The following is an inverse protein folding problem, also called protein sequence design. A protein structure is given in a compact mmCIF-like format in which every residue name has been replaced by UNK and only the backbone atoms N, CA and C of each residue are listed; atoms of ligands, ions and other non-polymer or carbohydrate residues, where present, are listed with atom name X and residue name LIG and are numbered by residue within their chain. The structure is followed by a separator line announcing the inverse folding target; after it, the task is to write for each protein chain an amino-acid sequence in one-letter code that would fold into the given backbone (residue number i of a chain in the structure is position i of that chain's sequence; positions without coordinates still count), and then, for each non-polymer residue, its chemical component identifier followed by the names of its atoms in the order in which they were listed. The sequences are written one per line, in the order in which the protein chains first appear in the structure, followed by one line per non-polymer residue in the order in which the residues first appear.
data_IF_348669876346
#
_entry.id   IF_348669876346
#
_cell.length_a   1.000
_cell.length_b   1.000
_cell.length_c   1.000
_cell.angle_alpha   90.00
_cell.angle_beta   90.00
_cell.angle_gamma   90.00
#
_symmetry.space_group_name_H-M   'P 1'
#
loop_
_entity.id
_entity.type
_entity.pdbx_description
1 polymer ?
#
# COMPACT_ATOMS: atom_id res chain seq x y z
N UNK A 1 37.25 -7.75 -12.44
CA UNK A 1 37.33 -7.37 -10.79
C UNK A 1 35.84 -7.68 -10.48
N UNK A 2 36.91 -8.57 -9.35
CA UNK A 2 35.00 -9.77 -8.71
C UNK A 2 34.57 -8.58 -7.84
N UNK A 3 32.98 -8.25 -8.54
CA UNK A 3 31.71 -7.87 -8.00
C UNK A 3 31.55 -8.46 -6.85
N UNK A 4 32.17 -7.29 -5.47
CA UNK A 4 31.83 -7.42 -4.22
C UNK A 4 30.48 -7.79 -4.15
N UNK A 5 29.86 -8.85 -3.91
CA UNK A 5 28.35 -8.54 -3.48
C UNK A 5 28.06 -7.77 -2.28
N UNK A 6 26.92 -6.96 -2.32
CA UNK A 6 26.94 -6.13 -1.32
C UNK A 6 26.03 -6.99 -0.31
N UNK A 7 26.72 -6.60 0.67
CA UNK A 7 26.20 -7.76 2.42
C UNK A 7 24.71 -7.66 2.29
N UNK A 8 24.10 -8.87 2.83
CA UNK A 8 22.41 -9.32 2.76
C UNK A 8 21.66 -8.08 3.89
N UNK A 9 21.31 -7.68 3.01
CA UNK A 9 20.03 -6.40 3.84
C UNK A 9 19.60 -7.24 5.28
N UNK A 10 19.41 -7.18 6.91
CA UNK A 10 19.14 -7.36 8.19
C UNK A 10 17.51 -8.10 8.05
N UNK A 11 16.73 -7.23 6.81
CA UNK A 11 15.37 -7.82 6.79
C UNK A 11 15.72 -9.13 5.78
N UNK A 12 16.48 -9.34 5.34
CA UNK A 12 16.50 -10.44 4.16
C UNK A 12 17.07 -11.44 4.62
N UNK A 13 17.82 -11.23 5.70
CA UNK A 13 18.36 -12.54 7.31
C UNK A 13 17.65 -13.56 7.13
N UNK A 14 17.84 -15.22 7.02
CA UNK A 14 16.84 -16.15 7.33
C UNK A 14 15.02 -15.89 6.23
N UNK A 15 14.92 -14.87 5.70
CA UNK A 15 14.24 -14.77 4.24
C UNK A 15 14.60 -14.98 3.14
N UNK A 16 15.77 -15.19 2.79
CA UNK A 16 16.20 -15.13 1.26
C UNK A 16 15.91 -16.36 0.72
N UNK A 17 15.08 -16.19 -0.98
CA UNK A 17 14.60 -17.67 -1.36
C UNK A 17 13.55 -18.20 -0.64
N UNK A 18 12.65 -17.72 0.42
CA UNK A 18 11.50 -18.28 1.53
C UNK A 18 10.37 -18.45 0.59
N UNK A 19 9.97 -17.22 -0.28
CA UNK A 19 8.55 -17.17 -0.38
C UNK A 19 8.24 -18.26 -1.80
N UNK A 20 7.30 -19.33 -1.62
CA UNK A 20 7.06 -20.02 -2.43
C UNK A 20 5.18 -20.33 -2.19
N UNK A 21 4.77 -19.40 -1.52
CA UNK A 21 3.07 -19.27 -1.47
C UNK A 21 2.73 -18.60 -0.93
N UNK A 22 1.57 -18.18 -0.77
CA UNK A 22 0.91 -16.75 -0.31
C UNK A 22 1.15 -17.17 1.19
N UNK A 23 0.79 -17.97 1.98
CA UNK A 23 1.55 -18.28 3.74
C UNK A 23 2.77 -17.35 3.91
N UNK A 24 3.98 -17.99 2.80
CA UNK A 24 5.09 -17.61 3.19
C UNK A 24 4.97 -16.10 2.70
N UNK A 25 4.28 -15.57 2.30
CA UNK A 25 4.64 -14.26 1.64
C UNK A 25 3.73 -13.37 2.84
N UNK A 26 2.84 -13.61 3.43
CA UNK A 26 2.16 -13.19 4.45
C UNK A 26 3.19 -13.55 5.89
N UNK A 27 3.55 -14.69 5.82
CA UNK A 27 4.75 -14.68 7.08
C UNK A 27 5.73 -14.02 7.29
N UNK A 28 6.26 -13.51 5.53
CA UNK A 28 7.64 -12.34 5.73
C UNK A 28 7.04 -11.06 5.51
N UNK A 29 6.09 -10.70 5.08
CA UNK A 29 5.25 -9.40 5.12
C UNK A 29 5.28 -9.25 6.80
N UNK A 30 4.59 -10.22 7.80
CA UNK A 30 3.89 -10.15 8.96
C UNK A 30 6.05 -10.03 9.79
N UNK A 31 6.15 -10.63 9.39
CA UNK A 31 8.01 -10.90 9.90
C UNK A 31 8.46 -9.71 9.88
N UNK A 32 8.52 -8.34 8.81
CA UNK A 32 9.24 -6.97 8.37
C UNK A 32 8.11 -6.24 9.14
N UNK A 33 6.75 -6.49 8.76
CA UNK A 33 5.88 -5.26 9.16
C UNK A 33 5.16 -4.66 7.99
N UNK A 34 6.06 -4.27 6.63
CA UNK A 34 5.62 -3.77 5.72
C UNK A 34 7.01 -4.00 4.71
N UNK A 35 6.44 -4.15 3.33
CA UNK A 35 7.64 -3.86 2.20
C UNK A 35 6.97 -3.16 0.63
N UNK A 36 7.80 -3.41 0.11
CA UNK A 36 7.66 -3.38 -1.56
C UNK A 36 7.35 -4.64 -2.14
N UNK A 37 6.25 -4.45 -3.49
CA UNK A 37 6.51 -5.74 -3.89
C UNK A 37 7.46 -5.97 -4.56
N UNK A 38 7.49 -4.80 -5.52
CA UNK A 38 9.21 -4.70 -6.57
C UNK A 38 10.11 -4.55 -5.87
N UNK A 39 11.38 -4.82 -6.75
CA UNK A 39 12.57 -4.43 -5.98
C UNK A 39 12.84 -3.01 -5.85
N UNK A 40 13.33 -2.33 -5.26
CA UNK A 40 13.98 -1.21 -5.64
C UNK A 40 15.20 -0.78 -6.34
N UNK A 41 14.88 0.02 -7.35
CA UNK A 41 16.15 0.05 -8.03
C UNK A 41 17.28 0.55 -7.54
N UNK A 42 17.50 1.63 -6.68
CA UNK A 42 18.07 1.79 -5.49
C UNK A 42 17.68 1.88 -4.05
N UNK A 43 18.05 1.39 -2.94
CA UNK A 43 17.95 1.60 -1.73
C UNK A 43 17.66 -0.33 -0.84
N UNK A 44 17.77 0.15 0.15
CA UNK A 44 17.62 -1.58 0.91
C UNK A 44 16.18 -1.23 1.79
N UNK A 45 15.15 -1.35 0.75
CA UNK A 45 13.86 -1.22 1.58
C UNK A 45 13.20 -2.64 1.19
N UNK A 46 12.54 -3.09 2.70
CA UNK A 46 11.98 -4.75 2.45
C UNK A 46 11.33 -4.48 1.07
N UNK A 47 12.18 -6.21 0.41
CA UNK A 47 11.20 -6.21 -0.72
C UNK A 47 10.55 -7.84 -0.87
N UNK A 48 9.18 -8.03 -1.26
CA UNK A 48 9.03 -9.34 -0.80
C UNK A 48 10.03 -9.94 -2.31
N UNK A 49 9.84 -9.49 -3.61
CA UNK A 49 10.37 -9.89 -4.63
C UNK A 49 11.99 -9.92 -4.72
N UNK A 50 12.43 -9.43 -3.35
CA UNK A 50 14.14 -9.91 -3.20
C UNK A 50 14.01 -11.30 -2.49
N UNK A 51 12.84 -11.69 -1.48
CA UNK A 51 12.70 -12.76 -1.00
C UNK A 51 12.16 -13.98 -1.94
N UNK A 52 11.49 -14.08 -2.68
CA UNK A 52 11.59 -15.17 -3.93
C UNK A 52 12.75 -15.90 -4.36
N UNK A 53 12.57 -16.76 -4.81
CA UNK A 53 13.14 -17.84 -5.31
C UNK A 53 13.47 -17.63 -6.88
N UNK A 54 14.36 -17.28 -7.65
CA UNK A 54 14.26 -17.61 -9.04
C UNK A 54 14.62 -15.92 -10.15
N UNK A 55 14.05 -16.08 -10.94
CA UNK A 55 14.27 -15.34 -12.31
C UNK A 55 12.96 -14.23 -11.63
N UNK A 56 13.19 -12.63 -11.75
CA UNK A 56 11.87 -11.39 -11.84
C UNK A 56 11.07 -11.46 -12.18
N UNK A 57 10.85 -12.52 -13.66
CA UNK A 57 9.78 -12.29 -14.31
C UNK A 57 8.99 -13.30 -13.87
N UNK A 58 9.52 -14.34 -13.82
CA UNK A 58 8.46 -15.86 -12.83
C UNK A 58 7.85 -15.18 -11.33
N UNK A 59 8.17 -14.07 -10.94
CA UNK A 59 8.12 -14.06 -9.46
C UNK A 59 6.42 -12.64 -9.77
N UNK A 60 7.13 -12.17 -10.75
CA UNK A 60 6.19 -10.33 -11.12
C UNK A 60 4.78 -11.42 -11.43
N UNK A 61 4.59 -12.37 -12.00
CA UNK A 61 3.33 -12.77 -12.65
C UNK A 61 3.40 -13.99 -11.55
N UNK A 62 3.77 -14.58 -11.01
CA UNK A 62 3.10 -14.81 -9.63
C UNK A 62 2.47 -14.10 -8.59
N UNK A 63 3.33 -13.15 -7.96
CA UNK A 63 2.70 -12.15 -6.97
C UNK A 63 1.71 -11.24 -7.33
N UNK A 64 1.63 -10.70 -8.94
CA UNK A 64 0.22 -10.38 -9.11
C UNK A 64 -0.68 -10.62 -9.02
N UNK A 65 -1.00 -12.01 -8.61
CA UNK A 65 -2.53 -12.26 -8.45
C UNK A 65 -2.46 -12.43 -6.90
N UNK A 66 -1.55 -12.73 -6.14
CA UNK A 66 -1.40 -12.39 -4.70
C UNK A 66 -1.67 -11.28 -4.20
N UNK A 67 -1.44 -10.28 -4.74
CA UNK A 67 -1.62 -8.54 -3.85
C UNK A 67 -3.23 -8.81 -4.18
N UNK A 68 -3.98 -9.06 -4.85
CA UNK A 68 -5.36 -8.71 -5.03
C UNK A 68 -5.97 -9.73 -3.66
N UNK A 69 -5.66 -10.96 -3.90
CA UNK A 69 -6.19 -11.88 -2.79
C UNK A 69 -5.90 -11.82 -2.01
N UNK A 70 -4.42 -11.74 -1.71
CA UNK A 70 -4.04 -11.19 -0.01
C UNK A 70 -4.63 -9.72 0.48
N UNK A 71 -4.69 -8.87 -0.36
CA UNK A 71 -5.46 -7.63 0.38
C UNK A 71 -7.17 -7.93 0.15
N UNK A 72 -7.82 -8.48 -0.48
CA UNK A 72 -9.22 -8.61 -0.45
C UNK A 72 -9.63 -9.77 0.60
N UNK A 73 -8.92 -10.49 1.22
CA UNK A 73 -8.64 -11.63 1.99
C UNK A 73 -8.40 -11.23 3.53
N UNK A 74 -7.94 -9.57 3.21
CA UNK A 74 -7.17 -8.70 4.79
C UNK A 74 -6.39 -9.96 5.06
N UNK A 75 -5.58 -10.61 4.75
CA UNK A 75 -4.73 -10.65 5.09
C UNK A 75 -3.04 -10.13 5.17
N UNK A 76 -3.30 -9.15 4.50
CA UNK A 76 -2.04 -8.19 4.20
C UNK A 76 -2.96 -6.63 3.67
N UNK A 77 -2.53 -5.50 3.65
CA UNK A 77 -3.45 -4.43 3.23
C UNK A 77 -2.03 -3.49 1.94
N UNK A 78 -2.90 -4.32 0.74
CA UNK A 78 -2.28 -3.32 -0.40
C UNK A 78 -2.08 -2.02 -0.45
N UNK A 79 -0.67 -1.57 -0.89
CA UNK A 79 -0.92 -0.10 -0.80
C UNK A 79 0.22 0.63 -1.61
N UNK A 80 0.09 2.24 -1.87
CA UNK A 80 0.87 2.98 -2.76
C UNK A 80 1.99 4.35 -1.85
N UNK A 81 1.65 3.47 -1.02
CA UNK A 81 2.50 4.20 0.73
C UNK A 81 3.60 5.29 0.20
N UNK A 82 4.29 4.04 0.14
CA UNK A 82 5.92 3.82 -0.26
C UNK A 82 6.49 4.75 -1.57
N UNK A 83 7.07 5.80 -1.70
CA UNK A 83 7.10 6.23 -2.83
C UNK A 83 5.80 6.51 -4.05
N UNK A 84 4.88 6.31 -3.92
CA UNK A 84 4.00 5.74 -4.87
C UNK A 84 4.06 4.10 -5.43
N UNK A 85 4.78 3.42 -4.60
CA UNK A 85 5.17 1.95 -5.96
C UNK A 85 4.14 1.21 -4.58
N UNK A 86 3.84 -0.05 -5.48
CA UNK A 86 3.29 -0.78 -5.01
C UNK A 86 3.86 -1.86 -3.78
N UNK A 87 3.21 -1.99 -2.44
CA UNK A 87 3.63 -2.72 -1.57
C UNK A 87 2.69 -3.00 -0.37
N UNK A 88 2.85 -3.63 0.71
CA UNK A 88 2.11 -4.43 1.39
C UNK A 88 2.77 -3.59 3.00
N UNK A 89 1.61 -3.71 3.89
CA UNK A 89 1.47 -3.87 5.14
C UNK A 89 0.71 -4.76 5.85
N UNK A 90 1.46 -5.43 6.71
CA UNK A 90 0.69 -6.52 7.53
C UNK A 90 -0.41 -5.82 8.19
N UNK A 91 -0.85 -6.63 8.89
CA UNK A 91 -2.30 -6.47 9.87
C UNK A 91 -2.15 -6.01 11.05
N UNK A 92 -0.71 -6.36 11.27
CA UNK A 92 -0.19 -5.99 12.95
C UNK A 92 0.14 -4.14 12.14
N UNK A 93 0.22 -3.90 11.54
CA UNK A 93 1.63 -2.51 11.17
C UNK A 93 0.70 -1.79 10.39
N UNK A 94 -0.70 -2.23 10.34
CA UNK A 94 -1.61 -1.63 9.41
C UNK A 94 -2.36 -0.40 9.94
N UNK A 95 -2.73 -0.31 11.38
CA UNK A 95 -3.21 0.97 12.43
C UNK A 95 -1.69 1.71 12.49
N UNK A 96 -0.67 1.49 12.76
CA UNK A 96 0.12 2.46 12.87
C UNK A 96 0.72 3.03 11.70
N UNK A 97 0.69 2.63 10.84
CA UNK A 97 0.63 2.70 9.46
C UNK A 97 -0.63 4.30 8.54
N UNK A 98 -1.82 4.01 9.25
CA UNK A 98 -2.72 4.82 9.02
C UNK A 98 -2.74 5.90 10.21
N UNK A 99 -2.33 5.64 11.58
CA UNK A 99 -2.09 6.79 12.38
C UNK A 99 -1.50 7.75 12.03
N UNK A 100 0.02 6.89 11.33
CA UNK A 100 0.80 8.23 11.26
C UNK A 100 0.86 8.94 9.74
N UNK A 101 0.41 8.24 8.59
CA UNK A 101 0.38 8.62 7.17
C UNK A 101 -1.34 8.72 6.83
N UNK A 102 -1.89 8.35 7.47
CA UNK A 102 -3.39 8.20 7.31
C UNK A 102 -3.91 9.86 7.14
N UNK A 103 -4.86 10.30 6.34
CA UNK A 103 -5.14 12.05 6.79
C UNK A 103 -7.19 11.92 5.90
N UNK A 104 -7.57 12.65 7.12
CA UNK A 104 -9.05 12.70 6.97
C UNK A 104 -9.46 13.55 5.67
N UNK A 105 -10.40 13.04 4.61
CA UNK A 105 -10.53 13.58 3.59
C UNK A 105 -11.59 14.88 4.08
N UNK A 106 -12.37 14.72 4.70
CA UNK A 106 -12.91 15.96 5.19
C UNK A 106 -12.14 17.90 6.14
N UNK A 107 -11.11 17.22 6.50
CA UNK A 107 -10.29 18.51 6.37
C UNK A 107 -8.85 18.73 5.92
N UNK A 108 -8.67 17.37 4.88
CA UNK A 108 -8.58 17.91 3.94
C UNK A 108 -9.34 18.69 2.53
N UNK A 109 -10.06 18.48 2.55
CA UNK A 109 -11.06 19.33 1.95
C UNK A 109 -11.93 20.60 2.30
N UNK A 110 -11.93 20.84 3.84
CA UNK A 110 -11.78 22.42 4.42
C UNK A 110 -10.53 23.18 4.09
N UNK A 111 -9.24 22.22 3.90
CA UNK A 111 -8.46 22.92 3.87
C UNK A 111 -7.81 23.25 2.48
N UNK A 112 -8.65 22.97 1.45
CA UNK A 112 -7.76 23.05 0.29
C UNK A 112 -6.97 22.64 -0.18
N UNK A 113 -6.42 21.43 0.74
CA UNK A 113 -5.50 20.40 0.20
C UNK A 113 -5.71 18.72 -0.52
N UNK A 114 -6.93 18.73 -0.79
CA UNK A 114 -7.72 17.93 -1.98
C UNK A 114 -7.93 18.38 -3.27
N UNK A 115 -7.25 17.95 -4.29
CA UNK A 115 -7.68 18.36 -5.91
C UNK A 115 -9.00 17.78 -6.18
N UNK A 116 -9.67 18.86 -6.54
CA UNK A 116 -11.16 18.67 -7.25
C UNK A 116 -11.52 17.41 -7.57
N UNK A 117 -10.76 16.51 -8.32
CA UNK A 117 -10.84 15.03 -8.84
C UNK A 117 -10.76 14.27 -7.37
N UNK A 118 -9.86 13.93 -6.56
CA UNK A 118 -10.21 13.67 -5.77
C UNK A 118 -11.25 13.98 -4.61
N UNK A 119 -11.23 14.96 -4.32
CA UNK A 119 -12.95 15.33 -3.82
C UNK A 119 -13.77 14.47 -4.18
N UNK A 120 -14.40 14.64 -5.56
CA UNK A 120 -15.25 14.30 -6.37
C UNK A 120 -15.17 12.77 -6.02
N UNK A 121 -14.28 11.94 -6.26
CA UNK A 121 -13.81 10.32 -6.08
C UNK A 121 -14.45 10.35 -5.04
N UNK A 122 -13.73 10.81 -3.66
CA UNK A 122 -14.48 10.73 -2.17
C UNK A 122 -15.96 10.91 -1.91
N UNK A 123 -16.39 12.10 -2.85
CA UNK A 123 -18.01 12.53 -2.37
C UNK A 123 -18.73 11.37 -3.04
N UNK A 124 -18.08 10.83 -4.34
CA UNK A 124 -19.05 9.41 -4.53
C UNK A 124 -18.75 8.27 -3.58
N UNK A 125 -17.66 7.81 -3.32
CA UNK A 125 -17.89 6.81 -3.00
C UNK A 125 -18.25 7.01 -1.65
N UNK A 126 -18.66 8.22 -1.03
CA UNK A 126 -18.79 8.19 0.67
C UNK A 126 -20.77 8.23 0.14
N UNK A 127 -21.23 8.55 -0.60
CA UNK A 127 -22.59 8.53 -0.97
C UNK A 127 -22.94 7.13 -1.51
N UNK A 128 -22.30 6.45 -2.30
CA UNK A 128 -23.00 5.40 -3.39
C UNK A 128 -22.75 4.00 -2.55
N UNK A 129 -21.35 4.21 -1.98
CA UNK A 129 -20.59 3.11 -1.24
C UNK A 129 -19.93 2.57 -1.86
N UNK A 130 -19.24 0.94 -2.16
CA UNK A 130 -18.65 0.06 -3.15
C UNK A 130 -18.49 0.26 -4.43
N UNK A 131 -17.79 0.73 -5.03
CA UNK A 131 -18.50 1.05 -6.68
C UNK A 131 -17.13 0.60 -7.29
N UNK A 132 -18.01 -0.52 -8.82
CA UNK A 132 -16.34 -0.19 -9.86
C UNK A 132 -16.22 0.77 -10.11
N UNK A 133 -14.20 0.95 -10.40
CA UNK A 133 -13.43 1.50 -10.23
C UNK A 133 -13.71 2.31 -12.02
N UNK A 134 -14.57 1.80 -12.53
CA UNK A 134 -15.22 2.35 -14.03
C UNK A 134 -16.03 3.43 -13.69
N UNK A 135 -17.19 2.90 -12.80
CA UNK A 135 -18.48 3.68 -12.59
C UNK A 135 -17.70 4.66 -11.85
N UNK A 136 -17.05 4.51 -11.03
CA UNK A 136 -16.24 5.94 -10.56
C UNK A 136 -15.96 6.75 -11.48
N UNK A 137 -15.18 6.30 -12.39
CA UNK A 137 -14.67 7.52 -13.70
C UNK A 137 -15.42 7.80 -14.48
N UNK A 138 -16.99 7.18 -14.51
CA UNK A 138 -17.75 7.64 -15.38
C UNK A 138 -18.93 9.08 -14.73
N UNK A 139 -18.80 8.55 -13.75
CA UNK A 139 -19.40 9.02 -12.42
C UNK A 139 -18.80 10.89 -12.28
N UNK A 140 -17.39 10.92 -12.62
CA UNK A 140 -16.40 12.01 -12.39
C UNK A 140 -17.51 12.90 -13.96
N UNK A 141 -17.11 14.09 -12.76
CA UNK A 141 -17.16 15.64 -14.13
C UNK A 141 -16.32 15.33 -15.31
N UNK A 142 -16.20 16.13 -16.38
CA UNK A 142 -15.57 16.16 -17.49
C UNK A 142 -14.22 16.68 -16.92
N UNK A 143 -13.71 17.38 -16.35
CA UNK A 143 -12.68 17.63 -15.42
C UNK A 143 -12.05 17.22 -15.07
N UNK A 144 -12.36 16.56 -14.15
CA UNK A 144 -11.87 15.55 -13.25
C UNK A 144 -11.29 14.11 -13.61
N UNK A 145 -12.17 14.21 -14.42
CA UNK A 145 -12.18 12.68 -15.54
C UNK A 145 -10.59 12.59 -16.24
N UNK A 146 -10.37 13.63 -16.53
CA UNK A 146 -8.67 13.31 -16.94
C UNK A 146 -7.83 13.26 -15.87
N UNK A 147 -7.93 13.76 -14.80
CA UNK A 147 -7.09 13.49 -13.26
C UNK A 147 -7.65 12.17 -12.69
N UNK A 148 -8.59 11.28 -12.97
CA UNK A 148 -9.24 10.26 -12.26
C UNK A 148 -8.11 9.16 -11.77
N UNK A 149 -6.81 8.45 -12.75
CA UNK A 149 -6.01 7.77 -12.40
C UNK A 149 -4.99 8.19 -10.95
N UNK A 150 -4.68 9.90 -11.20
CA UNK A 150 -3.83 10.37 -9.94
C UNK A 150 -4.98 10.88 -8.59
N UNK A 151 -6.06 11.17 -8.99
CA UNK A 151 -6.82 11.07 -8.06
C UNK A 151 -6.90 10.05 -7.02
N UNK A 152 -7.43 8.97 -7.77
CA UNK A 152 -7.02 7.46 -7.24
C UNK A 152 -5.88 7.13 -6.23
N UNK A 153 -4.90 7.26 -7.17
CA UNK A 153 -3.65 7.59 -6.35
C UNK A 153 -3.68 7.98 -5.06
N UNK A 154 -3.58 9.25 -5.07
CA UNK A 154 -3.91 10.40 -4.02
C UNK A 154 -4.70 9.53 -2.93
N UNK A 155 -5.59 9.45 -3.39
CA UNK A 155 -6.46 8.79 -2.13
C UNK A 155 -6.02 7.59 -1.35
N UNK A 156 -5.81 6.51 -2.29
CA UNK A 156 -5.48 5.31 -1.49
C UNK A 156 -3.77 5.79 -0.96
N UNK A 157 -3.05 6.55 -1.20
CA UNK A 157 -1.67 6.83 -0.57
C UNK A 157 -1.82 7.43 1.21
N UNK A 158 -2.84 7.69 0.90
CA UNK A 158 -3.54 8.62 2.43
C UNK A 158 -4.89 7.74 3.05
N UNK A 159 -4.49 6.49 2.57
CA UNK A 159 -5.77 5.55 3.06
C UNK A 159 -7.44 6.02 3.62
N UNK A 160 -7.58 7.03 2.17
CA UNK A 160 -9.23 7.38 2.27
C UNK A 160 -9.87 6.57 1.84
N UNK A 161 -9.12 5.87 0.40
CA UNK A 161 -9.80 4.93 -0.25
C UNK A 161 -9.08 3.42 -0.64
N UNK A 162 -9.88 2.70 -0.20
CA UNK A 162 -8.93 1.25 -1.15
C UNK A 162 -9.98 0.14 -1.55
N UNK A 163 -9.51 -1.02 -2.67
CA UNK A 163 -9.88 -1.98 -3.07
C UNK A 163 -10.44 -3.04 -2.49
N UNK A 164 -11.90 -2.87 -2.17
CA UNK A 164 -12.61 -3.66 -1.87
C UNK A 164 -12.79 -5.20 -1.89
N UNK A 165 -12.86 -5.10 -3.50
CA UNK A 165 -13.27 -7.01 -4.05
C UNK A 165 -12.64 -6.70 -5.72
N UNK A 166 -13.26 -7.36 -6.73
CA UNK A 166 -12.91 -7.62 -8.29
C UNK A 166 -14.24 -7.68 -8.72
N UNK A 167 -14.13 -6.62 -9.20
CA UNK A 167 -15.01 -6.81 -10.41
C UNK A 167 -15.14 -8.57 -11.30
N UNK A 168 -14.27 -8.73 -11.61
CA UNK A 168 -13.71 -9.92 -12.86
C UNK A 168 -12.43 -10.73 -12.32
N UNK A 169 -12.12 -11.41 -12.75
CA UNK A 169 -10.88 -12.13 -13.03
C UNK A 169 -10.00 -12.31 -14.38
N UNK A 170 -11.12 -12.24 -15.20
CA UNK A 170 -10.61 -12.49 -16.34
C UNK A 170 -10.88 -11.09 -17.34
N UNK A 171 -9.32 -11.54 -18.51
CA UNK A 171 -9.33 -10.03 -19.72
C UNK A 171 -10.54 -9.87 -20.09
N UNK A 172 -11.16 -8.61 -19.92
CA UNK A 172 -12.08 -7.55 -20.17
C UNK A 172 -13.15 -7.69 -19.19
N UNK A 173 -12.90 -8.18 -17.74
CA UNK A 173 -14.03 -8.14 -16.79
C UNK A 173 -13.06 -7.98 -15.49
N UNK A 174 -12.03 -8.13 -15.63
CA UNK A 174 -10.86 -7.51 -14.56
C UNK A 174 -11.05 -6.12 -14.29
N UNK A 175 -11.45 -5.34 -12.88
CA UNK A 175 -11.49 -4.19 -12.26
C UNK A 175 -11.59 -4.11 -10.95
N UNK A 176 -11.43 -3.08 -10.05
CA UNK A 176 -11.74 -2.88 -8.87
C UNK A 176 -13.24 -2.80 -8.34
N UNK A 177 -13.94 -3.09 -7.32
CA UNK A 177 -14.21 -2.39 -6.09
C UNK A 177 -13.87 -1.76 -5.06
N UNK A 178 -13.74 -0.56 -5.33
CA UNK A 178 -13.27 0.65 -4.99
C UNK A 178 -14.80 1.46 -3.64
N UNK A 179 -14.30 1.37 -2.24
CA UNK A 179 -15.11 1.74 -0.89
C UNK A 179 -13.71 3.36 -0.39
N UNK A 180 -14.37 3.38 1.18
CA UNK A 180 -13.72 4.02 1.54
C UNK A 180 -12.77 2.67 2.66
N UNK A 181 -11.86 3.14 2.68
CA UNK A 181 -10.72 2.51 3.36
C UNK A 181 -11.54 1.66 4.99
N UNK A 182 -11.89 3.06 5.75
CA UNK A 182 -12.44 3.04 6.86
C UNK A 182 -13.66 2.11 7.25
N UNK A 183 -14.05 1.88 5.76
CA UNK A 183 -15.38 1.49 5.95
C UNK A 183 -14.66 -0.52 5.79
N UNK A 184 -14.05 -0.01 5.02
CA UNK A 184 -13.38 -1.50 5.25
C UNK A 184 -12.59 -2.17 5.88
N UNK A 185 -11.60 -1.77 6.88
CA UNK A 185 -10.97 -1.97 7.76
C UNK A 185 -10.96 -1.08 9.76
N UNK A 186 -12.50 -1.10 9.62
CA UNK A 186 -12.92 -0.68 10.85
C UNK A 186 -11.96 -0.64 12.04
N UNK A 187 -11.84 -1.96 12.39
CA UNK A 187 -11.00 -1.98 13.23
C UNK A 187 -9.32 -1.83 13.26
N UNK A 188 -8.89 -1.53 12.08
CA UNK A 188 -7.96 -1.30 11.93
C UNK A 188 -7.38 0.53 12.19
N UNK A 189 -8.73 1.53 11.39
CA UNK A 189 -8.89 2.83 12.02
C UNK A 189 -8.89 3.21 13.22
N UNK A 190 -9.90 2.06 14.07
CA UNK A 190 -10.41 2.41 15.45
C UNK A 190 -9.43 2.07 16.38
N UNK A 191 -8.51 0.95 15.83
CA UNK A 191 -6.86 0.91 16.44
C UNK A 191 -5.97 1.97 16.61
N UNK A 192 -5.85 2.76 15.09
CA UNK A 192 -5.50 3.78 14.57
C UNK A 192 -5.24 4.97 15.46
N UNK A 193 -6.91 5.42 15.65
CA UNK A 193 -7.47 6.43 16.47
C UNK A 193 -7.17 6.58 18.11
N UNK A 194 -6.72 5.63 18.12
CA UNK A 194 -6.34 5.38 20.18
C UNK A 194 -4.51 6.06 19.99
N UNK A 195 -4.12 6.09 18.82
CA UNK A 195 -2.44 6.20 19.00
C UNK A 195 -2.20 7.62 18.51
N UNK A 196 -0.80 8.40 18.74
CA UNK A 196 -0.51 9.32 18.02
C UNK A 196 0.23 9.18 17.37
N UNK A 197 0.25 10.36 16.45
CA UNK A 197 0.69 10.28 15.05
C UNK A 197 2.17 10.24 14.82
N UNK A 198 2.62 10.88 16.46
CA UNK A 198 4.38 10.87 16.62
C UNK A 198 4.77 9.86 17.11
N UNK A 199 4.01 8.87 17.56
CA UNK A 199 3.72 7.33 18.39
C UNK A 199 4.61 6.49 17.34
N UNK A 200 3.15 6.40 16.28
CA UNK A 200 3.32 5.56 15.23
C UNK A 200 4.36 6.22 14.43
N UNK A 201 4.68 6.72 14.03
CA UNK A 201 5.73 7.31 13.21
C UNK A 201 7.17 6.61 13.63
N UNK A 202 7.43 7.23 14.80
CA UNK A 202 8.89 6.77 15.61
C UNK A 202 9.13 5.19 15.76
N UNK A 203 7.60 4.36 15.92
CA UNK A 203 7.52 3.01 15.93
C UNK A 203 8.01 2.37 14.21
N UNK A 204 7.15 3.11 13.21
CA UNK A 204 7.84 2.77 11.79
C UNK A 204 9.45 3.25 12.04
N UNK A 205 9.67 4.26 12.18
CA UNK A 205 11.38 4.42 12.10
C UNK A 205 12.19 3.65 12.63
N UNK A 206 11.86 3.43 14.16
CA UNK A 206 12.44 2.40 14.94
C UNK A 206 12.83 0.89 14.20
N UNK A 207 11.09 0.13 13.90
CA UNK A 207 11.54 -0.84 13.03
C UNK A 207 12.12 -0.35 11.64
N UNK A 208 12.42 0.33 11.09
CA UNK A 208 13.15 0.24 10.29
C UNK A 208 14.88 0.50 10.19
N UNK A 209 14.96 1.04 11.85
CA UNK A 209 16.37 1.32 12.20
C UNK A 209 17.03 0.09 12.72
N UNK A 210 16.28 -0.75 13.02
CA UNK A 210 15.87 -2.19 13.46
C UNK A 210 16.98 -3.21 12.23
N UNK A 211 16.82 -2.71 11.24
CA UNK A 211 17.24 -2.92 10.07
C UNK A 211 18.44 -2.34 9.50
N UNK A 212 18.83 -1.70 9.79
CA UNK A 212 20.13 -0.27 9.31
C UNK A 212 19.41 0.67 8.38
N UNK A 213 18.08 1.08 8.42
CA UNK A 213 17.77 1.53 7.54
C UNK A 213 17.33 2.97 8.41
N UNK A 214 17.36 4.23 7.75
CA UNK A 214 17.27 5.35 8.16
C UNK A 214 16.59 6.23 6.96
N UNK A 215 15.61 6.16 7.08
CA UNK A 215 14.82 7.10 5.46
C UNK A 215 15.04 8.38 5.94
N UNK A 216 14.73 9.42 4.81
CA UNK A 216 14.63 10.59 5.09
C UNK A 216 13.30 11.58 5.97
N UNK A 217 13.71 12.90 5.91
CA UNK A 217 12.29 13.77 6.36
C UNK A 217 11.10 13.32 6.03
N UNK A 218 11.32 12.82 4.10
CA UNK A 218 10.19 12.81 3.36
C UNK A 218 9.80 11.28 3.63
N UNK A 219 10.24 10.79 4.33
CA UNK A 219 9.16 9.31 4.20
C UNK A 219 8.22 9.28 4.42
N UNK A 220 7.21 8.38 4.08
CA UNK A 220 7.41 7.42 3.40
C UNK A 220 7.25 7.85 1.54
N UNK A 221 6.95 9.47 1.32
CA UNK A 221 6.72 9.71 0.04
C UNK A 221 7.70 9.95 -1.07
N UNK A 222 9.14 9.40 -0.14
CA UNK A 222 10.38 9.20 -0.67
C UNK A 222 11.31 7.89 0.38
N UNK A 223 11.87 7.34 -0.58
CA UNK A 223 12.81 6.37 0.39
C UNK A 223 14.28 6.67 0.47
N UNK A 224 14.26 7.28 -0.31
CA UNK A 224 16.02 7.84 -0.30
C UNK A 224 16.09 8.83 1.18
#
# INVERSE_FOLDING_TARGET
MPQQSDPVPAWLEGHAESIRSEEDAVAFVDAVGFCLIDRPERGEFPSLAAAFPGAPDSVLGRVWFWKDDLHIQRRLYYTRLFAGRPGFISTEWLPLCIAAYGEVADELIFSGRLSHAAREVYQILEREGPLPSREVRRALSAEARHRADSALADLERRFIITKTGLTGRTRGTYGYLLDLAERWVPEAFSQAGRLRREEATARILARLGGWGLHPGPRFPRRLD
#
